data_IF_150103711059
#
_entry.id   IF_150103711059
#
_cell.length_a   1.000
_cell.length_b   1.000
_cell.length_c   1.000
_cell.angle_alpha   90.00
_cell.angle_beta   90.00
_cell.angle_gamma   90.00
#
_symmetry.space_group_name_H-M   'P 1'
#
loop_
_entity.id
_entity.type
_entity.pdbx_description
1 polymer ?
#
# COMPACT_ATOMS: atom_id res chain seq x y z
N UNK A 1 20.24 2.29 -5.91
CA UNK A 1 20.26 3.80 -6.69
C UNK A 1 19.28 3.92 -6.60
N UNK A 2 18.04 3.04 -7.59
CA UNK A 2 16.69 3.61 -7.88
C UNK A 2 15.73 3.64 -6.67
N UNK A 3 15.88 3.17 -5.41
CA UNK A 3 15.43 3.47 -4.45
C UNK A 3 15.21 4.86 -4.04
N UNK A 4 16.62 5.45 -3.93
CA UNK A 4 16.80 7.01 -3.54
C UNK A 4 16.36 7.87 -4.57
N UNK A 5 15.75 7.15 -6.09
CA UNK A 5 15.52 7.62 -6.93
C UNK A 5 14.10 8.24 -6.54
N UNK A 6 13.12 7.29 -6.72
CA UNK A 6 11.97 7.16 -6.20
C UNK A 6 11.53 7.89 -5.06
N UNK A 7 12.15 7.30 -4.09
CA UNK A 7 12.21 8.45 -2.86
C UNK A 7 12.07 9.92 -3.25
N UNK A 8 13.05 10.55 -4.19
CA UNK A 8 13.12 11.88 -4.04
C UNK A 8 12.03 12.33 -5.11
N UNK A 9 12.07 11.90 -6.00
CA UNK A 9 10.42 12.00 -7.30
C UNK A 9 9.11 12.54 -6.36
N UNK A 10 9.22 11.20 -5.01
CA UNK A 10 7.69 11.78 -4.55
C UNK A 10 7.80 13.22 -3.58
N UNK A 11 9.11 12.66 -2.96
CA UNK A 11 9.54 13.66 -2.04
C UNK A 11 9.06 15.51 -2.80
N UNK A 12 9.90 15.21 -4.05
CA UNK A 12 9.51 16.80 -5.16
C UNK A 12 7.90 16.52 -5.14
N UNK A 13 7.45 15.59 -5.99
CA UNK A 13 6.03 15.49 -5.96
C UNK A 13 5.60 15.95 -4.31
N UNK A 14 5.56 15.56 -3.44
CA UNK A 14 4.78 15.98 -2.04
C UNK A 14 5.51 17.41 -2.01
N UNK A 15 6.20 18.07 -2.26
CA UNK A 15 6.77 19.49 -2.06
C UNK A 15 6.20 20.27 -2.82
N UNK A 16 5.37 20.00 -3.97
CA UNK A 16 4.31 20.68 -5.18
C UNK A 16 3.25 20.52 -5.36
N UNK A 17 2.79 19.23 -4.73
CA UNK A 17 1.18 19.22 -4.68
C UNK A 17 0.65 19.31 -3.51
N UNK A 18 0.64 19.16 -2.46
CA UNK A 18 0.52 18.33 -1.73
C UNK A 18 -0.23 19.87 -0.45
N UNK A 19 -1.08 20.27 -0.04
CA UNK A 19 -1.58 21.32 1.08
C UNK A 19 -1.24 20.32 2.34
N UNK A 20 -0.76 21.52 3.02
CA UNK A 20 -0.23 20.91 4.61
C UNK A 20 -0.92 20.82 5.15
N UNK A 21 -2.56 21.77 5.11
CA UNK A 21 -3.59 21.65 5.84
C UNK A 21 -4.74 20.14 6.05
N UNK A 22 -4.44 20.09 4.12
CA UNK A 22 -5.55 18.88 3.96
C UNK A 22 -4.61 17.53 4.05
N UNK A 23 -3.19 17.78 4.38
CA UNK A 23 -2.05 16.40 4.52
C UNK A 23 -2.30 16.29 6.40
N UNK A 24 -2.37 17.29 7.17
CA UNK A 24 -2.96 17.28 8.68
C UNK A 24 -4.01 16.70 8.82
N UNK A 25 -5.08 16.76 8.21
CA UNK A 25 -6.39 16.06 8.48
C UNK A 25 -6.42 14.60 8.11
N UNK A 26 -5.85 14.58 7.05
CA UNK A 26 -5.92 13.06 6.39
C UNK A 26 -4.60 12.39 7.56
N UNK A 27 -3.96 13.01 8.15
CA UNK A 27 -3.25 12.36 8.95
C UNK A 27 -3.29 10.84 9.69
N UNK A 28 -4.69 10.85 10.21
CA UNK A 28 -4.64 9.90 11.51
C UNK A 28 -5.14 8.46 9.83
N UNK A 29 -5.71 8.54 8.66
CA UNK A 29 -5.80 7.93 7.56
C UNK A 29 -4.70 6.98 6.92
N UNK A 30 -3.57 7.80 7.14
CA UNK A 30 -1.84 7.75 7.23
C UNK A 30 -1.98 6.46 7.98
N UNK A 31 -1.84 6.96 8.96
CA UNK A 31 -1.44 5.99 10.46
C UNK A 31 -2.17 4.89 10.14
N UNK A 32 -3.61 5.12 10.21
CA UNK A 32 -4.44 3.55 9.74
C UNK A 32 -3.48 2.61 8.85
N UNK A 33 -3.56 2.99 7.41
CA UNK A 33 -2.48 2.22 6.49
C UNK A 33 -1.25 1.99 6.71
N UNK A 34 -0.24 3.07 7.78
CA UNK A 34 0.88 2.35 8.37
C UNK A 34 0.85 1.08 9.26
N UNK A 35 -0.39 0.86 10.44
CA UNK A 35 -0.53 0.17 11.43
C UNK A 35 -0.33 -1.20 10.62
N UNK A 36 -2.25 -1.12 9.22
CA UNK A 36 -2.52 -2.56 8.88
C UNK A 36 -1.42 -2.73 7.59
N UNK A 37 -0.45 -2.18 7.08
CA UNK A 37 0.78 -2.57 6.43
C UNK A 37 1.63 -3.17 7.52
N UNK A 38 2.05 -2.70 8.67
CA UNK A 38 3.08 -3.29 9.43
C UNK A 38 2.14 -4.72 10.46
N UNK A 39 0.87 -4.83 10.71
CA UNK A 39 0.12 -5.63 10.85
C UNK A 39 0.12 -6.89 9.53
N UNK A 40 0.55 -6.57 8.65
CA UNK A 40 0.07 -7.44 7.72
C UNK A 40 1.97 -7.78 7.64
N UNK A 41 3.18 -7.45 7.40
CA UNK A 41 4.25 -7.60 7.63
C UNK A 41 4.62 -8.32 8.25
N UNK A 42 3.85 -8.34 9.88
CA UNK A 42 4.12 -8.79 11.01
C UNK A 42 4.04 -10.35 11.23
N UNK A 43 2.45 -10.63 10.66
CA UNK A 43 1.88 -12.00 10.21
C UNK A 43 2.47 -12.62 9.12
N UNK A 44 2.90 -12.23 8.02
CA UNK A 44 3.42 -12.70 7.06
C UNK A 44 4.85 -12.81 6.87
N UNK A 45 5.70 -12.25 8.26
CA UNK A 45 7.06 -12.28 8.32
C UNK A 45 7.77 -13.43 7.59
N UNK A 46 7.75 -14.97 7.92
CA UNK A 46 8.39 -15.72 7.49
C UNK A 46 7.60 -16.19 5.86
N UNK A 47 6.47 -16.01 5.82
CA UNK A 47 5.68 -16.81 4.56
C UNK A 47 4.79 -15.29 3.66
N UNK A 48 6.28 -14.10 3.53
CA UNK A 48 5.34 -13.04 2.22
C UNK A 48 4.63 -13.44 1.43
N UNK A 49 3.92 -12.97 0.63
CA UNK A 49 2.97 -13.05 -0.27
C UNK A 49 3.40 -12.08 -1.65
N UNK A 50 4.55 -11.31 -1.40
CA UNK A 50 4.94 -10.80 -2.01
C UNK A 50 6.32 -10.24 -1.72
N UNK A 51 7.80 -10.14 -2.44
CA UNK A 51 8.97 -9.55 -1.74
C UNK A 51 9.83 -8.62 -3.15
N UNK A 52 9.89 -7.46 -2.01
CA UNK A 52 11.07 -6.68 -2.89
C UNK A 52 12.46 -7.27 -2.98
N UNK A 53 12.76 -7.17 -3.85
CA UNK A 53 14.48 -8.28 -4.34
C UNK A 53 15.62 -6.86 -4.59
N UNK A 54 16.62 -6.83 -3.50
CA UNK A 54 17.70 -6.22 -3.82
C UNK A 54 18.67 -5.75 -4.46
N UNK A 55 18.62 -5.60 -6.22
CA UNK A 55 18.93 -5.51 -6.89
C UNK A 55 20.68 -5.16 -6.72
N UNK A 56 20.31 -3.56 -6.10
CA UNK A 56 21.45 -3.09 -6.39
C UNK A 56 22.82 -3.01 -4.89
N UNK A 57 22.47 -3.43 -4.11
CA UNK A 57 23.71 -3.50 -2.63
C UNK A 57 22.37 -4.68 -1.31
N UNK A 58 23.47 -5.42 -0.38
CA UNK A 58 23.44 -5.86 0.56
C UNK A 58 22.15 -5.44 1.32
N UNK A 59 22.47 -4.05 1.34
CA UNK A 59 21.47 -3.27 2.61
C UNK A 59 20.58 -3.04 2.10
N UNK A 60 20.06 -2.81 0.93
CA UNK A 60 18.61 -2.79 0.01
C UNK A 60 18.11 -4.22 0.10
N UNK A 61 17.98 -4.97 1.22
CA UNK A 61 17.18 -5.79 1.41
C UNK A 61 15.57 -5.74 1.39
N UNK A 62 14.58 -6.59 1.34
CA UNK A 62 13.26 -6.74 1.55
C UNK A 62 12.59 -5.79 2.66
N UNK A 63 12.93 -5.81 3.70
CA UNK A 63 12.64 -5.45 4.67
C UNK A 63 12.92 -3.56 4.93
N UNK A 64 14.02 -3.18 4.48
CA UNK A 64 14.33 -2.08 4.60
C UNK A 64 13.32 -0.82 3.36
N UNK A 65 13.45 -1.95 2.07
CA UNK A 65 12.69 -1.51 0.57
C UNK A 65 11.31 -1.23 1.51
N UNK A 66 10.70 -2.52 1.55
CA UNK A 66 9.18 -2.27 2.67
C UNK A 66 9.09 -1.14 3.84
N UNK A 67 9.87 -0.51 4.29
CA UNK A 67 10.13 0.87 5.55
C UNK A 67 10.12 1.55 4.42
N UNK A 68 11.17 1.62 3.76
CA UNK A 68 10.56 2.62 2.72
C UNK A 68 9.10 3.35 2.42
N UNK A 69 8.93 2.14 2.01
CA UNK A 69 7.64 1.90 1.02
C UNK A 69 6.27 2.55 2.11
N UNK A 70 6.38 2.02 3.17
CA UNK A 70 5.39 2.46 4.17
C UNK A 70 5.39 3.49 4.64
N UNK A 71 6.26 3.94 5.22
CA UNK A 71 6.47 5.12 5.84
C UNK A 71 6.67 6.81 5.32
N UNK A 72 7.66 6.43 3.67
CA UNK A 72 7.41 7.61 2.64
C UNK A 72 7.09 7.80 1.74
N UNK A 73 6.65 6.63 0.45
CA UNK A 73 6.04 6.52 -0.05
C UNK A 73 4.60 6.20 -0.26
N UNK A 74 4.45 5.18 0.49
CA UNK A 74 2.46 5.00 0.81
C UNK A 74 1.55 6.49 1.21
N UNK A 75 2.57 7.21 2.40
CA UNK A 75 1.76 8.10 2.81
C UNK A 75 2.19 9.34 2.04
N UNK A 76 2.73 9.23 1.11
CA UNK A 76 2.60 10.37 0.34
C UNK A 76 1.52 9.99 -0.68
N UNK A 77 1.71 8.83 -1.26
CA UNK A 77 0.30 8.34 -2.30
C UNK A 77 -0.87 8.79 -1.64
N UNK A 78 -0.96 8.71 -0.34
CA UNK A 78 -2.42 8.15 0.16
C UNK A 78 -2.71 10.32 0.72
N UNK A 79 -1.96 10.84 0.88
CA UNK A 79 -2.07 12.06 0.87
C UNK A 79 -2.62 12.96 -0.41
N UNK A 80 -2.00 12.41 -1.10
CA UNK A 80 -2.74 13.11 -2.42
C UNK A 80 -3.86 12.25 -2.75
N UNK A 81 -4.12 10.75 -2.79
CA UNK A 81 -4.91 10.27 -3.05
C UNK A 81 -6.20 11.62 -2.46
N UNK A 82 -6.48 11.27 -1.20
CA UNK A 82 -7.24 11.91 0.11
C UNK A 82 -7.64 13.23 -0.79
N UNK A 83 -6.42 14.00 -0.76
CA UNK A 83 -6.73 15.66 -1.13
C UNK A 83 -7.19 15.58 -2.34
N UNK A 84 -7.27 15.23 -3.64
CA UNK A 84 -7.86 15.04 -5.12
C UNK A 84 -9.18 14.22 -5.15
N UNK A 85 -9.90 13.79 -3.95
CA UNK A 85 -11.12 12.90 -3.82
C UNK A 85 -11.97 13.64 -4.31
N UNK A 86 -12.68 13.01 -5.83
CA UNK A 86 -13.47 13.69 -6.03
C UNK A 86 -15.04 13.69 -5.53
N UNK A 87 -16.32 14.84 -5.65
CA UNK A 87 -17.39 14.26 -4.88
C UNK A 87 -18.33 13.43 -5.57
N UNK A 88 -18.62 13.73 -7.03
CA UNK A 88 -19.47 12.79 -7.64
C UNK A 88 -19.05 11.27 -7.34
N UNK A 89 -20.15 10.31 -7.68
CA UNK A 89 -19.70 8.97 -7.38
C UNK A 89 -19.37 8.63 -8.64
N UNK A 90 -20.03 8.99 -10.05
CA UNK A 90 -19.07 7.99 -11.16
C UNK A 90 -17.52 8.59 -11.02
N UNK A 91 -17.50 9.77 -11.25
CA UNK A 91 -15.74 10.30 -10.40
C UNK A 91 -15.02 9.58 -9.40
N UNK A 92 -15.56 9.21 -8.77
CA UNK A 92 -15.02 8.53 -7.65
C UNK A 92 -14.41 6.93 -8.06
N UNK A 93 -15.75 6.38 -8.49
CA UNK A 93 -15.23 5.02 -8.97
C UNK A 93 -14.27 5.21 -10.30
N UNK A 94 -14.48 6.19 -11.20
CA UNK A 94 -13.16 6.32 -12.25
C UNK A 94 -11.81 6.61 -11.53
N UNK A 95 -12.03 7.41 -10.43
CA UNK A 95 -10.50 8.26 -9.82
C UNK A 95 -9.96 6.31 -9.55
N UNK A 96 -10.90 5.97 -8.29
CA UNK A 96 -10.09 5.03 -7.90
C UNK A 96 -9.71 4.07 -9.07
N UNK A 97 -10.36 3.62 -9.81
CA UNK A 97 -9.74 2.77 -10.67
C UNK A 97 -8.62 3.24 -11.24
N UNK A 98 -8.19 4.59 -11.75
CA UNK A 98 -6.92 5.14 -12.09
C UNK A 98 -5.83 5.25 -11.25
N UNK A 99 -6.26 4.65 -9.91
CA UNK A 99 -5.00 4.68 -8.27
C UNK A 99 -4.97 3.23 -9.29
N UNK A 100 -6.06 2.43 -8.52
CA UNK A 100 -5.48 0.37 -9.12
C UNK A 100 -5.02 0.59 -10.08
N UNK A 101 -4.88 1.07 -11.66
CA UNK A 101 -4.24 0.91 -12.84
C UNK A 101 -2.63 1.45 -12.96
N UNK A 102 -2.56 2.48 -11.77
CA UNK A 102 -1.46 3.19 -11.28
C UNK A 102 -0.17 2.65 -10.85
N UNK A 103 -1.15 1.97 -9.64
CA UNK A 103 -0.09 1.05 -8.64
C UNK A 103 0.17 -0.41 -9.39
N UNK A 104 -1.61 -1.10 -9.99
CA UNK A 104 -0.80 -2.13 -10.42
C UNK A 104 0.28 -2.68 -11.86
N UNK A 105 0.42 -1.06 -12.84
CA UNK A 105 1.28 -0.78 -13.66
C UNK A 105 2.58 -1.01 -12.82
N UNK A 106 2.64 0.08 -11.82
CA UNK A 106 3.95 0.20 -10.97
C UNK A 106 4.47 -1.07 -10.60
N UNK A 107 3.64 -2.01 -9.99
CA UNK A 107 4.16 -3.11 -9.80
C UNK A 107 4.53 -4.04 -10.56
N UNK A 108 3.79 -4.24 -11.85
CA UNK A 108 4.00 -5.23 -12.81
C UNK A 108 5.46 -4.93 -13.68
N UNK A 109 5.65 -3.29 -13.37
CA UNK A 109 7.06 -2.76 -13.50
C UNK A 109 8.08 -3.53 -13.01
N UNK A 110 8.03 -3.54 -11.56
CA UNK A 110 8.73 -3.69 -10.99
C UNK A 110 8.95 -5.30 -10.92
N UNK A 111 7.87 -6.21 -11.18
CA UNK A 111 7.87 -7.56 -11.40
C UNK A 111 8.68 -8.07 -12.40
N UNK A 112 8.77 -6.68 -13.44
CA UNK A 112 9.49 -7.42 -14.84
C UNK A 112 10.86 -6.85 -14.79
N UNK A 113 11.00 -6.41 -14.20
CA UNK A 113 12.33 -5.28 -13.43
C UNK A 113 13.17 -6.91 -12.55
N UNK A 114 12.39 -7.87 -12.42
CA UNK A 114 12.93 -8.43 -10.99
C UNK A 114 13.36 -7.83 -9.74
N UNK A 115 12.31 -6.42 -9.55
CA UNK A 115 13.04 -6.03 -8.55
C UNK A 115 11.41 -6.02 -7.07
N UNK A 116 11.14 -7.26 -7.73
CA UNK A 116 9.34 -7.55 -6.94
C UNK A 116 8.96 -8.77 -7.47
N UNK A 117 8.88 -9.96 -6.40
CA UNK A 117 8.44 -10.99 -6.77
C UNK A 117 7.10 -11.66 -5.46
N UNK A 118 6.15 -12.47 -6.60
CA UNK A 118 5.27 -13.24 -5.89
C UNK A 118 5.37 -14.43 -5.21
N UNK A 119 4.99 -14.72 -4.32
CA UNK A 119 5.22 -16.08 -3.36
C UNK A 119 3.68 -16.61 -2.65
N UNK A 120 3.80 -17.84 -2.33
CA UNK A 120 2.75 -18.07 -1.25
C UNK A 120 1.49 -18.21 -1.91
N UNK A 121 1.34 -18.36 -3.44
CA UNK A 121 -0.05 -17.88 -4.32
C UNK A 121 -0.68 -17.03 -4.39
N UNK A 122 0.05 -15.81 -4.14
CA UNK A 122 -0.41 -14.43 -5.00
C UNK A 122 0.14 -14.37 -5.93
N UNK A 123 -0.95 -13.10 -6.86
CA UNK A 123 -0.31 -13.11 -8.01
C UNK A 123 -0.71 -11.26 -8.62
N UNK A 124 -0.54 -10.55 -9.46
CA UNK A 124 -0.65 -9.37 -9.85
C UNK A 124 -2.22 -9.04 -9.94
N UNK A 125 -2.97 -10.19 -9.99
CA UNK A 125 -4.92 -10.16 -9.88
C UNK A 125 -5.40 -10.17 -8.79
N UNK A 126 -4.52 -10.80 -7.59
CA UNK A 126 -4.37 -10.48 -6.70
C UNK A 126 -4.38 -9.25 -5.81
N UNK A 127 -2.99 -8.67 -6.09
CA UNK A 127 -2.97 -7.49 -6.04
C UNK A 127 -3.76 -6.01 -6.42
N UNK A 128 -4.10 -6.69 -7.92
CA UNK A 128 -5.29 -5.45 -8.22
C UNK A 128 -6.38 -5.33 -7.27
N UNK A 129 -7.30 -6.67 -7.03
CA UNK A 129 -8.37 -6.72 -6.67
C UNK A 129 -7.87 -6.25 -4.81
N UNK A 130 -6.79 -6.40 -4.27
CA UNK A 130 -6.45 -5.71 -3.26
C UNK A 130 -6.56 -4.60 -3.12
N UNK A 131 -5.70 -3.89 -3.74
CA UNK A 131 -5.76 -2.16 -4.72
C UNK A 131 -6.48 -1.63 -4.50
N UNK A 132 -8.22 -1.89 -4.82
CA UNK A 132 -9.15 -1.74 -5.03
C UNK A 132 -10.13 -1.65 -3.81
N UNK A 133 -9.53 -2.52 -2.95
CA UNK A 133 -10.21 -3.07 -1.22
C UNK A 133 -9.05 -2.03 -1.09
N UNK A 134 -7.93 -2.00 -0.83
CA UNK A 134 -7.02 -0.46 -0.02
C UNK A 134 -7.37 0.33 0.13
N UNK A 135 -7.66 1.20 -1.51
CA UNK A 135 -8.00 2.68 -1.73
C UNK A 135 -9.76 3.11 -1.19
N UNK A 136 -10.41 1.82 -1.03
CA UNK A 136 -11.65 1.96 -0.97
C UNK A 136 -11.66 2.25 0.72
N UNK A 137 -10.75 1.40 1.16
CA UNK A 137 -10.83 1.52 2.76
C UNK A 137 -10.07 2.23 3.46
N UNK A 138 -9.38 3.44 2.60
CA UNK A 138 -8.24 4.50 3.11
C UNK A 138 -9.50 5.46 3.02
N UNK A 139 -10.48 5.64 1.72
CA UNK A 139 -11.36 6.88 1.60
C UNK A 139 -12.66 6.76 2.41
N UNK A 140 -12.52 5.25 2.92
CA UNK A 140 -13.71 5.04 3.94
C UNK A 140 -13.37 5.74 5.25
N UNK A 141 -12.15 5.11 5.74
CA UNK A 141 -11.05 5.33 6.62
C UNK A 141 -11.69 7.21 7.45
N UNK A 142 -11.38 7.56 5.91
CA UNK A 142 -10.82 9.17 6.28
C UNK A 142 -12.59 9.97 6.88
N UNK A 143 -13.59 9.22 6.27
CA UNK A 143 -14.54 9.57 6.51
C UNK A 143 -15.45 9.18 8.07
N UNK A 144 -15.44 7.60 7.86
CA UNK A 144 -15.89 7.37 8.91
C UNK A 144 -14.97 5.78 9.50
N UNK A 145 -13.47 6.39 10.47
CA UNK A 145 -12.62 5.87 10.82
C UNK A 145 -12.99 4.53 11.59
N UNK A 146 -13.61 4.80 12.84
CA UNK A 146 -14.62 3.42 13.53
C UNK A 146 -14.77 2.38 12.73
N UNK A 147 -16.10 2.75 11.73
CA UNK A 147 -16.55 1.57 10.97
C UNK A 147 -15.39 1.09 9.99
N UNK A 148 -14.15 1.87 9.54
CA UNK A 148 -13.88 1.21 8.74
C UNK A 148 -12.29 0.38 9.87
N UNK A 149 -12.09 0.51 10.81
CA UNK A 149 -11.63 -0.17 11.98
C UNK A 149 -12.06 -1.58 12.04
N UNK A 150 -13.56 -1.59 12.42
CA UNK A 150 -14.40 -2.62 12.49
C UNK A 150 -14.35 -3.69 11.42
N UNK A 151 -14.67 -2.97 10.05
CA UNK A 151 -14.27 -4.03 8.78
C UNK A 151 -13.37 -4.05 8.31
N UNK A 152 -11.91 -3.73 8.91
CA UNK A 152 -10.53 -3.98 8.60
C UNK A 152 -10.30 -5.66 9.28
N UNK A 153 -11.15 -6.35 10.08
CA UNK A 153 -10.61 -7.32 11.35
C UNK A 153 -11.39 -8.32 10.37
N UNK A 154 -12.87 -8.49 10.32
CA UNK A 154 -13.20 -9.49 8.76
C UNK A 154 -12.32 -9.53 7.38
N UNK A 155 -11.85 -8.82 7.24
CA UNK A 155 -11.66 -8.54 6.06
C UNK A 155 -9.60 -8.95 5.87
N UNK A 156 -9.31 -8.64 7.37
CA UNK A 156 -7.90 -9.28 7.66
C UNK A 156 -7.79 -11.25 7.52
N UNK A 157 -9.01 -11.83 8.30
CA UNK A 157 -9.55 -12.69 8.54
C UNK A 157 -9.80 -13.49 7.21
N UNK A 158 -10.55 -12.78 6.65
CA UNK A 158 -10.91 -13.41 5.11
C UNK A 158 -9.75 -13.62 4.04
N UNK A 159 -8.79 -12.27 4.38
CA UNK A 159 -7.47 -12.36 3.66
C UNK A 159 -6.12 -13.83 3.91
N UNK A 160 -6.37 -14.24 5.45
CA UNK A 160 -5.77 -15.03 6.16
C UNK A 160 -6.07 -16.11 5.92
N UNK A 161 -7.51 -16.72 5.50
CA UNK A 161 -8.37 -17.77 4.94
C UNK A 161 -8.18 -17.99 3.49
N UNK A 162 -8.04 -16.88 3.03
CA UNK A 162 -7.28 -17.45 1.28
C UNK A 162 -6.11 -17.86 1.34
N UNK A 163 -5.20 -17.03 2.03
CA UNK A 163 -3.63 -17.26 1.88
C UNK A 163 -3.15 -17.83 3.22
N UNK A 164 -3.34 -18.75 3.73
CA UNK A 164 -3.29 -19.36 5.00
C UNK A 164 -1.41 -19.46 5.32
N UNK A 165 -1.16 -19.15 6.81
CA UNK A 165 -0.45 -19.00 7.10
C UNK A 165 0.54 -20.06 7.84
N UNK A 166 0.91 -21.03 7.64
CA UNK A 166 1.73 -21.97 8.28
C UNK A 166 1.52 -22.42 9.99
N UNK A 167 1.37 -22.55 10.73
CA UNK A 167 1.04 -22.41 12.23
C UNK A 167 3.13 -21.75 12.82
N UNK A 168 3.70 -22.96 12.12
CA UNK A 168 5.02 -22.88 12.57
C UNK A 168 6.06 -21.64 11.93
N UNK A 169 5.11 -21.14 10.90
CA UNK A 169 5.86 -19.75 10.49
C UNK A 169 4.87 -18.70 11.16
N UNK A 170 4.47 -18.79 11.70
CA UNK A 170 3.75 -17.49 12.31
C UNK A 170 4.69 -16.97 13.91
N UNK A 171 5.02 -15.79 13.76
CA UNK A 171 5.90 -15.23 15.26
C UNK A 171 5.38 -15.40 16.17
#
# INVERSE_FOLDING_TARGET
MYLIFVVVVWLIFAALFLDRKKAYQAYPTVQYFIIFNLVYNFLYYKHPLWEYQGITTPILNHTFIELTFTFIILPIAILVYLQYFPSSIVHKAVYIGLWVVFFSFIELLFFKMEMFEYSNGWSVRHSAWFNILMFSMIRLHHKKPILTIILSVPITIVLISMFPIPLEKLK
#
